data_IF_352102858740
#
_entry.id   IF_352102858740
#
_cell.length_a   1.000
_cell.length_b   1.000
_cell.length_c   1.000
_cell.angle_alpha   90.00
_cell.angle_beta   90.00
_cell.angle_gamma   90.00
#
_symmetry.space_group_name_H-M   'P 1'
#
loop_
_entity.id
_entity.type
_entity.pdbx_description
1 polymer ?
#
# COMPACT_ATOMS: atom_id res chain seq x y z
N UNK A 1 -52.76 19.37 -47.89
CA UNK A 1 -51.46 18.25 -47.54
C UNK A 1 -50.66 18.76 -46.83
N UNK A 2 -50.33 18.70 -45.81
CA UNK A 2 -49.11 19.53 -45.03
C UNK A 2 -48.06 18.01 -44.59
N UNK A 3 -47.47 18.33 -45.71
CA UNK A 3 -46.02 17.38 -45.66
C UNK A 3 -45.38 17.80 -44.37
N UNK A 4 -45.50 17.05 -43.50
CA UNK A 4 -44.13 17.07 -42.43
C UNK A 4 -42.75 17.16 -42.94
N UNK A 5 -42.15 18.56 -42.90
CA UNK A 5 -41.03 18.26 -43.38
C UNK A 5 -40.25 17.55 -41.94
N UNK A 6 -40.15 16.21 -42.10
CA UNK A 6 -39.65 15.85 -41.30
C UNK A 6 -39.39 14.26 -41.53
N UNK A 7 -37.87 13.70 -41.86
CA UNK A 7 -37.42 12.36 -42.02
C UNK A 7 -37.18 11.41 -41.27
N UNK A 8 -37.32 10.05 -41.40
CA UNK A 8 -37.40 9.31 -40.33
C UNK A 8 -36.09 8.32 -40.13
N UNK A 9 -35.61 8.37 -39.36
CA UNK A 9 -33.90 7.58 -39.28
C UNK A 9 -33.49 6.36 -37.67
N UNK A 10 -32.85 5.87 -38.15
CA UNK A 10 -32.54 5.47 -36.36
C UNK A 10 -31.17 5.75 -36.29
N UNK A 11 -31.00 6.18 -35.07
CA UNK A 11 -29.95 6.13 -34.36
C UNK A 11 -29.29 5.40 -33.22
N UNK A 12 -28.05 4.39 -32.83
CA UNK A 12 -28.03 4.04 -32.13
C UNK A 12 -28.71 3.28 -31.65
N UNK A 13 -29.76 2.43 -33.01
CA UNK A 13 -31.04 1.40 -32.93
C UNK A 13 -32.23 1.97 -32.61
N UNK A 14 -32.35 3.13 -32.35
CA UNK A 14 -33.71 3.49 -31.68
C UNK A 14 -34.40 4.54 -32.85
N UNK A 15 -35.61 3.82 -33.14
CA UNK A 15 -36.16 5.08 -34.18
C UNK A 15 -36.59 6.94 -33.94
N UNK A 16 -36.11 7.54 -34.82
CA UNK A 16 -36.39 9.16 -34.46
C UNK A 16 -36.89 9.60 -35.56
N UNK A 17 -37.86 10.79 -35.53
CA UNK A 17 -37.62 11.35 -36.76
C UNK A 17 -37.04 12.86 -36.68
N UNK A 18 -36.80 13.65 -37.21
CA UNK A 18 -35.92 14.36 -36.97
C UNK A 18 -36.26 15.36 -38.31
N UNK A 19 -36.04 17.10 -38.29
CA UNK A 19 -36.33 17.98 -39.15
C UNK A 19 -35.91 17.52 -40.57
N UNK A 20 -36.14 17.22 -41.45
CA UNK A 20 -35.74 17.43 -42.90
C UNK A 20 -34.56 18.56 -43.04
N UNK A 21 -33.03 17.90 -44.12
CA UNK A 21 -31.75 18.85 -43.76
C UNK A 21 -31.46 19.53 -42.86
N UNK A 22 -31.37 18.47 -41.68
CA UNK A 22 -30.35 18.54 -40.88
C UNK A 22 -29.19 17.97 -41.04
N UNK A 23 -27.97 18.29 -40.45
CA UNK A 23 -26.67 17.73 -40.61
C UNK A 23 -26.35 17.04 -39.51
N UNK A 24 -25.21 15.74 -39.83
CA UNK A 24 -25.06 14.74 -38.56
C UNK A 24 -24.20 15.96 -36.86
N UNK A 25 -23.48 16.60 -37.46
CA UNK A 25 -23.59 17.39 -36.59
C UNK A 25 -24.45 18.21 -35.47
N UNK A 26 -25.31 18.85 -36.40
CA UNK A 26 -26.52 19.40 -35.69
C UNK A 26 -27.31 18.16 -34.57
N UNK A 27 -27.67 16.92 -35.33
CA UNK A 27 -28.17 15.80 -34.72
C UNK A 27 -27.38 15.46 -33.37
N UNK A 28 -26.22 15.07 -33.49
CA UNK A 28 -25.20 15.21 -32.43
C UNK A 28 -25.34 15.89 -31.33
N UNK A 29 -25.50 17.32 -31.58
CA UNK A 29 -25.61 18.49 -30.85
C UNK A 29 -26.97 18.12 -29.87
N UNK A 30 -27.90 18.48 -31.02
CA UNK A 30 -29.38 17.99 -30.51
C UNK A 30 -29.35 16.60 -29.23
N UNK A 31 -28.79 15.68 -29.30
CA UNK A 31 -28.31 14.43 -28.61
C UNK A 31 -27.85 14.76 -27.38
N UNK A 32 -27.17 16.06 -27.40
CA UNK A 32 -26.47 16.31 -26.21
C UNK A 32 -25.07 16.20 -26.27
N UNK A 33 -24.79 15.80 -27.24
CA UNK A 33 -23.25 15.27 -27.64
C UNK A 33 -22.52 16.71 -28.49
N UNK A 34 -21.37 16.64 -28.24
CA UNK A 34 -20.05 17.53 -28.27
C UNK A 34 -19.92 16.85 -29.50
N UNK A 35 -19.70 17.38 -30.72
CA UNK A 35 -20.04 16.59 -32.64
C UNK A 35 -18.35 16.93 -32.69
N UNK A 36 -17.78 16.94 -31.49
CA UNK A 36 -15.98 16.98 -31.79
C UNK A 36 -15.51 15.62 -31.03
N UNK A 37 -16.44 15.45 -30.31
CA UNK A 37 -16.08 14.69 -29.08
C UNK A 37 -17.05 12.92 -29.46
N UNK A 38 -17.45 13.09 -30.96
CA UNK A 38 -18.21 11.99 -30.81
C UNK A 38 -17.70 11.36 -32.63
N UNK A 39 -17.79 10.33 -33.31
CA UNK A 39 -17.41 9.42 -33.95
C UNK A 39 -19.38 9.24 -34.61
N UNK A 40 -19.20 9.14 -36.22
CA UNK A 40 -20.70 8.73 -36.58
C UNK A 40 -20.35 7.89 -37.90
N UNK A 41 -20.93 6.67 -37.65
CA UNK A 41 -20.97 5.78 -38.63
C UNK A 41 -22.40 6.28 -39.51
N UNK A 42 -22.36 6.21 -40.59
CA UNK A 42 -24.14 6.39 -41.44
C UNK A 42 -23.87 5.22 -42.53
N UNK A 43 -25.26 4.82 -42.61
CA UNK A 43 -25.62 2.95 -43.16
C UNK A 43 -24.42 2.28 -43.65
N UNK A 44 -23.77 2.29 -42.57
CA UNK A 44 -22.20 1.28 -42.24
C UNK A 44 -21.07 1.43 -43.09
N UNK A 45 -21.01 3.22 -43.43
CA UNK A 45 -19.81 4.03 -43.73
C UNK A 45 -19.56 4.87 -42.84
N UNK A 46 -18.54 4.91 -42.04
CA UNK A 46 -17.84 6.03 -41.27
C UNK A 46 -17.80 7.33 -41.64
N UNK A 47 -18.63 8.38 -41.00
CA UNK A 47 -18.28 10.09 -41.67
C UNK A 47 -17.11 10.22 -41.24
N UNK A 48 -16.14 11.03 -41.82
CA UNK A 48 -14.84 11.97 -41.39
C UNK A 48 -15.71 13.36 -40.26
N UNK A 49 -14.94 13.05 -39.10
CA UNK A 49 -15.29 13.74 -38.10
C UNK A 49 -15.48 15.56 -38.89
N UNK A 50 -14.63 15.71 -39.81
CA UNK A 50 -14.74 16.85 -40.25
C UNK A 50 -15.71 17.23 -41.47
N UNK A 51 -16.25 16.55 -41.69
CA UNK A 51 -17.57 16.52 -42.42
C UNK A 51 -18.96 16.58 -41.87
N UNK A 52 -19.05 16.71 -40.66
CA UNK A 52 -20.19 16.46 -39.96
C UNK A 52 -21.34 17.60 -40.06
N UNK A 53 -20.98 18.79 -40.28
CA UNK A 53 -21.43 19.62 -40.22
C UNK A 53 -22.00 19.42 -42.05
N UNK A 54 -21.68 19.11 -42.80
CA UNK A 54 -21.85 19.15 -44.22
C UNK A 54 -22.53 18.02 -44.79
N UNK A 55 -22.14 16.35 -44.21
CA UNK A 55 -23.66 15.87 -44.02
C UNK A 55 -24.71 15.69 -43.88
N UNK A 56 -25.47 16.08 -45.01
CA UNK A 56 -27.08 15.53 -44.22
C UNK A 56 -27.61 14.59 -43.86
N UNK A 57 -28.70 14.49 -43.05
CA UNK A 57 -29.20 13.45 -42.67
C UNK A 57 -30.79 13.24 -43.97
N UNK A 58 -30.84 11.66 -44.21
CA UNK A 58 -31.76 11.24 -45.01
C UNK A 58 -32.95 10.35 -44.63
N UNK A 59 -33.81 10.68 -45.54
CA UNK A 59 -34.82 9.57 -45.06
C UNK A 59 -34.46 8.34 -45.34
N UNK A 60 -34.74 7.19 -43.98
CA UNK A 60 -34.55 5.86 -44.29
C UNK A 60 -33.18 5.56 -43.65
N UNK A 61 -32.02 6.65 -43.27
CA UNK A 61 -30.82 6.40 -42.60
C UNK A 61 -30.64 5.56 -41.30
N UNK A 62 -29.77 4.89 -41.17
CA UNK A 62 -29.25 3.79 -39.86
C UNK A 62 -27.75 4.80 -39.78
N UNK A 63 -27.77 5.45 -38.04
CA UNK A 63 -26.70 5.91 -38.06
C UNK A 63 -26.21 5.39 -36.73
N UNK A 64 -24.88 5.04 -36.57
CA UNK A 64 -23.77 4.98 -34.94
C UNK A 64 -23.15 6.11 -35.08
N UNK A 65 -23.58 6.47 -33.34
CA UNK A 65 -23.21 7.79 -32.96
C UNK A 65 -22.19 7.20 -31.41
N UNK A 66 -21.21 7.39 -31.18
CA UNK A 66 -20.13 7.04 -29.61
C UNK A 66 -19.31 8.08 -29.68
N UNK A 67 -19.11 7.90 -28.28
CA UNK A 67 -18.29 9.23 -27.65
C UNK A 67 -17.27 8.77 -26.83
N UNK A 68 -16.48 9.04 -25.77
CA UNK A 68 -15.05 8.18 -25.15
C UNK A 68 -16.03 9.26 -23.86
N UNK A 69 -16.17 8.17 -22.51
CA UNK A 69 -16.47 8.68 -20.95
C UNK A 69 -14.85 8.28 -20.35
N UNK A 70 -14.56 9.39 -19.62
CA UNK A 70 -13.57 9.68 -18.77
C UNK A 70 -14.06 10.48 -17.96
N UNK A 71 -14.19 10.17 -16.67
CA UNK A 71 -14.34 10.87 -14.91
C UNK A 71 -12.86 10.36 -14.40
N UNK A 72 -12.67 10.60 -13.43
CA UNK A 72 -13.28 11.82 -12.28
C UNK A 72 -12.18 12.91 -11.62
N UNK A 73 -11.83 13.82 -11.02
CA UNK A 73 -10.77 14.32 -10.53
C UNK A 73 -10.75 14.44 -8.44
N UNK A 74 -10.06 13.49 -8.12
CA UNK A 74 -10.13 13.61 -6.59
C UNK A 74 -8.76 13.83 -6.28
N UNK A 75 -8.10 15.04 -5.59
CA UNK A 75 -7.61 14.72 -5.01
C UNK A 75 -7.72 14.44 -3.24
N UNK A 76 -6.68 13.27 -3.15
CA UNK A 76 -7.13 12.73 -1.60
C UNK A 76 -6.46 13.66 -0.52
N UNK A 77 -7.14 13.38 0.68
CA UNK A 77 -6.32 13.92 1.69
C UNK A 77 -5.19 13.95 2.28
N UNK A 78 -4.14 14.25 2.83
CA UNK A 78 -2.97 13.72 3.38
C UNK A 78 -3.14 12.53 4.20
N UNK A 79 -3.15 11.18 3.33
CA UNK A 79 -3.46 9.78 4.45
C UNK A 79 -1.49 9.67 5.31
N UNK A 80 -2.36 10.14 6.50
CA UNK A 80 -1.30 9.69 7.89
C UNK A 80 -1.05 8.10 8.82
N UNK A 81 -0.67 8.20 9.42
CA UNK A 81 -1.01 6.39 10.68
C UNK A 81 0.22 7.55 12.11
N UNK A 82 -0.65 7.06 12.99
CA UNK A 82 -0.21 7.22 14.50
C UNK A 82 0.18 5.97 15.30
N UNK A 83 1.07 6.05 15.87
CA UNK A 83 1.05 4.51 16.51
C UNK A 83 2.02 5.56 18.21
N UNK A 84 1.57 5.07 19.37
CA UNK A 84 1.88 5.78 20.64
C UNK A 84 1.73 7.09 21.06
N UNK A 85 0.54 8.00 19.93
CA UNK A 85 0.48 9.26 19.90
C UNK A 85 1.72 9.76 18.97
N UNK A 86 2.46 9.44 18.06
CA UNK A 86 3.23 9.99 17.18
C UNK A 86 2.73 9.57 15.79
N UNK A 87 2.68 10.65 15.02
CA UNK A 87 2.16 10.62 13.39
C UNK A 87 2.80 10.60 12.44
N UNK A 88 3.22 9.58 11.21
CA UNK A 88 4.22 9.83 10.30
C UNK A 88 3.09 9.74 8.86
N UNK A 89 4.04 9.71 7.99
CA UNK A 89 3.51 9.77 6.56
C UNK A 89 3.88 8.44 5.55
N UNK A 90 5.16 8.15 6.09
CA UNK A 90 5.39 6.92 6.00
C UNK A 90 5.69 5.72 6.44
N UNK A 91 4.31 4.72 5.67
CA UNK A 91 4.33 3.32 6.16
C UNK A 91 5.24 2.55 5.97
N UNK A 92 6.31 3.07 5.92
CA UNK A 92 7.71 1.99 5.79
C UNK A 92 8.53 1.96 7.04
N UNK A 93 8.98 1.08 7.47
CA UNK A 93 10.14 1.06 8.56
C UNK A 93 11.42 -0.01 8.33
N UNK A 94 12.13 0.33 8.24
CA UNK A 94 13.77 0.12 8.12
C UNK A 94 14.36 -0.22 8.59
N UNK A 95 15.08 -1.25 8.66
CA UNK A 95 15.82 -1.60 9.54
C UNK A 95 18.17 -1.16 9.11
N UNK A 96 18.38 -1.08 10.17
CA UNK A 96 20.03 -0.81 9.89
C UNK A 96 20.87 -1.90 10.00
N UNK A 97 20.66 -3.06 9.81
CA UNK A 97 21.46 -4.39 9.80
C UNK A 97 21.35 -4.76 8.46
N UNK A 98 22.86 -4.90 8.09
CA UNK A 98 23.36 -5.95 7.11
C UNK A 98 23.52 -5.24 5.91
N UNK A 99 23.50 -4.20 5.98
CA UNK A 99 24.28 -2.58 4.69
C UNK A 99 25.97 -3.04 4.83
N UNK A 100 26.38 -2.81 3.88
CA UNK A 100 27.86 -3.00 3.44
C UNK A 100 28.51 -1.83 5.00
N UNK A 101 27.92 -0.84 4.79
CA UNK A 101 27.92 0.55 5.94
C UNK A 101 27.47 1.04 6.47
N UNK A 102 27.25 1.91 7.41
CA UNK A 102 26.31 2.67 8.11
C UNK A 102 26.02 4.09 6.61
N UNK A 103 26.74 4.58 5.65
CA UNK A 103 26.59 5.50 4.62
C UNK A 103 25.70 4.74 3.91
N UNK A 104 25.90 3.42 3.21
CA UNK A 104 24.82 2.60 2.27
C UNK A 104 23.30 2.76 3.16
N UNK A 105 23.39 2.28 4.52
CA UNK A 105 22.24 2.50 5.32
C UNK A 105 21.59 3.87 5.45
N UNK A 106 22.19 4.64 5.53
CA UNK A 106 21.91 6.34 5.53
C UNK A 106 21.16 6.44 4.28
N UNK A 107 22.00 6.32 3.04
CA UNK A 107 21.64 6.73 1.81
C UNK A 107 20.07 5.38 1.59
N UNK A 108 20.23 4.53 1.54
CA UNK A 108 18.88 3.70 1.54
C UNK A 108 18.05 4.34 2.78
N UNK A 109 17.94 4.77 3.62
CA UNK A 109 17.03 4.94 4.24
C UNK A 109 16.58 6.50 3.89
N UNK A 110 16.96 7.38 3.58
CA UNK A 110 16.23 8.72 2.87
C UNK A 110 16.08 8.39 1.21
N UNK A 111 16.45 6.78 0.64
CA UNK A 111 15.55 6.77 -0.59
C UNK A 111 14.15 5.80 -0.16
N UNK A 112 14.11 5.27 1.11
CA UNK A 112 12.72 4.55 1.51
C UNK A 112 12.07 5.90 1.84
N UNK A 113 12.20 6.87 2.13
CA UNK A 113 11.34 8.17 2.62
C UNK A 113 11.23 7.31 4.10
N UNK A 114 11.66 6.31 4.59
CA UNK A 114 11.05 5.97 6.01
C UNK A 114 11.04 6.85 6.87
N UNK A 115 10.76 6.99 8.13
CA UNK A 115 10.52 8.17 8.97
C UNK A 115 10.95 7.51 10.60
N UNK A 116 10.68 5.93 10.52
CA UNK A 116 11.25 5.15 11.81
C UNK A 116 11.90 4.24 11.44
N UNK A 117 13.22 4.08 12.19
CA UNK A 117 14.39 2.85 11.60
C UNK A 117 14.79 1.91 12.93
N UNK A 118 14.32 1.15 12.39
CA UNK A 118 14.89 -0.07 14.25
C UNK A 118 16.56 -0.36 14.17
N UNK A 119 16.79 -0.40 15.30
CA UNK A 119 18.27 -0.72 15.79
C UNK A 119 18.61 -1.45 16.90
N UNK A 120 19.31 -2.25 16.19
CA UNK A 120 19.48 -3.34 16.97
C UNK A 120 20.36 -3.14 18.63
N UNK A 121 20.24 -3.21 19.66
CA UNK A 121 21.02 -2.62 21.20
C UNK A 121 21.73 -3.86 21.14
N UNK A 122 23.46 -3.18 20.83
CA UNK A 122 24.24 -3.91 20.78
C UNK A 122 25.58 -3.42 21.62
N UNK A 123 26.75 -4.28 22.22
CA UNK A 123 28.12 -3.49 23.20
C UNK A 123 28.23 -2.90 22.08
N UNK A 124 28.93 -1.82 22.67
CA UNK A 124 29.62 -0.75 21.50
C UNK A 124 31.32 -1.47 22.09
N UNK A 125 31.99 -1.59 20.90
CA UNK A 125 33.41 -2.15 21.07
C UNK A 125 34.14 -0.78 21.37
N UNK A 126 34.41 -1.41 23.01
CA UNK A 126 35.62 -0.83 24.04
C UNK A 126 36.84 -0.74 23.58
N UNK A 127 37.24 -1.75 22.48
CA UNK A 127 38.83 -1.63 22.08
C UNK A 127 39.26 -0.70 20.89
N UNK A 128 38.18 -0.13 20.13
CA UNK A 128 38.09 0.90 19.35
C UNK A 128 37.02 2.07 19.17
N UNK A 129 37.50 2.66 20.28
CA UNK A 129 36.87 4.04 20.34
C UNK A 129 36.45 4.64 19.10
N UNK A 130 37.26 4.75 18.13
CA UNK A 130 36.74 5.43 16.56
C UNK A 130 36.14 4.49 15.66
N UNK A 131 35.67 3.28 16.00
CA UNK A 131 34.80 2.78 15.27
C UNK A 131 33.37 3.83 15.18
N UNK A 132 33.01 3.62 13.87
CA UNK A 132 32.01 4.61 13.36
C UNK A 132 30.97 3.97 14.48
N UNK A 133 29.95 4.99 14.15
CA UNK A 133 28.39 4.69 14.97
C UNK A 133 27.54 5.13 14.19
N UNK A 134 26.48 4.51 14.43
CA UNK A 134 24.98 4.49 13.63
C UNK A 134 24.35 5.96 13.52
N UNK A 135 24.76 6.80 15.33
CA UNK A 135 24.17 7.79 14.94
C UNK A 135 25.01 9.10 14.08
N UNK A 136 26.14 8.89 14.01
CA UNK A 136 26.96 9.53 13.10
C UNK A 136 26.41 9.52 11.36
N UNK A 137 25.69 8.90 11.50
CA UNK A 137 24.99 8.72 9.42
C UNK A 137 23.52 8.89 9.85
N UNK A 138 22.94 8.52 10.73
CA UNK A 138 21.21 8.93 11.12
C UNK A 138 21.30 9.42 11.98
N UNK A 139 20.76 10.92 11.79
CA UNK A 139 20.52 11.70 13.80
C UNK A 139 18.73 11.49 13.84
N UNK A 140 19.02 10.82 15.07
CA UNK A 140 17.74 10.68 16.41
C UNK A 140 17.13 12.00 16.41
N UNK A 141 17.77 12.99 16.21
CA UNK A 141 16.54 13.80 16.10
C UNK A 141 15.85 14.01 14.69
N UNK A 142 16.35 13.22 14.04
CA UNK A 142 15.77 13.50 12.16
C UNK A 142 14.38 12.35 11.95
N UNK A 143 14.83 11.45 12.94
CA UNK A 143 14.05 10.19 12.39
C UNK A 143 14.10 9.44 13.81
N UNK A 144 12.70 8.67 13.71
CA UNK A 144 12.29 7.64 14.76
C UNK A 144 13.68 6.70 14.90
N UNK A 145 13.72 6.27 16.16
CA UNK A 145 14.51 4.98 16.38
C UNK A 145 13.75 4.01 17.02
N UNK A 146 13.47 3.38 16.63
CA UNK A 146 13.04 1.47 17.00
C UNK A 146 13.67 0.65 17.75
N UNK A 147 14.49 0.81 19.05
CA UNK A 147 15.32 -0.04 19.42
C UNK A 147 14.29 -1.11 19.33
N UNK A 148 15.27 -2.54 19.12
CA UNK A 148 14.75 -3.82 19.45
C UNK A 148 15.66 -4.99 19.98
N UNK A 149 15.03 -5.72 20.28
CA UNK A 149 15.16 -6.97 21.10
C UNK A 149 15.94 -8.10 19.91
N UNK A 150 15.88 -7.85 19.30
CA UNK A 150 16.90 -8.98 17.68
C UNK A 150 18.02 -9.75 18.77
N UNK A 151 17.89 -10.87 18.25
CA UNK A 151 18.38 -12.39 19.32
C UNK A 151 17.94 -12.56 20.55
N UNK A 152 17.04 -12.22 21.03
CA UNK A 152 17.15 -12.91 22.40
C UNK A 152 16.26 -13.92 22.44
N UNK A 153 16.40 -15.02 23.35
CA UNK A 153 15.63 -15.96 23.16
C UNK A 153 14.67 -16.52 24.19
N UNK A 154 14.60 -15.46 25.69
CA UNK A 154 13.69 -15.45 26.52
C UNK A 154 12.74 -14.01 26.88
N UNK A 155 12.43 -14.04 27.72
CA UNK A 155 11.79 -12.48 27.97
C UNK A 155 12.37 -11.91 28.73
N UNK A 156 13.19 -12.83 29.54
CA UNK A 156 14.61 -11.89 30.59
C UNK A 156 15.26 -10.92 29.74
N UNK A 157 16.10 -11.48 28.48
CA UNK A 157 16.77 -11.04 28.13
C UNK A 157 16.25 -10.32 27.37
N UNK A 158 15.12 -10.15 26.50
CA UNK A 158 14.37 -8.90 25.77
C UNK A 158 14.38 -7.85 26.90
N UNK A 159 13.67 -8.32 27.72
CA UNK A 159 13.33 -6.55 29.14
C UNK A 159 14.50 -6.54 29.28
N UNK A 160 15.73 -6.93 29.72
CA UNK A 160 16.75 -6.46 30.29
C UNK A 160 17.55 -5.54 29.34
N UNK A 161 17.37 -6.07 27.74
CA UNK A 161 17.87 -5.70 26.57
C UNK A 161 17.08 -3.68 26.47
N UNK A 162 15.85 -3.72 26.29
CA UNK A 162 15.33 -2.62 26.28
C UNK A 162 15.25 -1.55 27.55
N UNK A 163 15.35 -1.95 28.74
CA UNK A 163 15.20 -1.62 29.88
C UNK A 163 17.01 -0.59 29.64
N UNK A 164 18.12 -1.56 29.43
CA UNK A 164 19.39 -0.99 28.63
C UNK A 164 19.08 0.55 27.78
N UNK A 165 18.12 -0.03 26.83
CA UNK A 165 17.76 0.60 25.15
C UNK A 165 17.57 2.02 25.91
N UNK A 166 16.66 1.72 26.94
CA UNK A 166 15.88 3.48 27.84
C UNK A 166 17.31 3.87 28.70
N UNK A 167 17.74 3.14 29.28
CA UNK A 167 18.77 4.20 30.39
C UNK A 167 19.80 4.43 29.14
N UNK A 168 19.74 4.38 27.99
CA UNK A 168 21.00 5.08 27.25
C UNK A 168 20.54 5.98 26.27
N UNK A 169 19.96 6.00 25.91
CA UNK A 169 18.95 7.14 25.04
C UNK A 169 17.57 7.15 25.04
N UNK A 170 16.96 7.04 26.34
CA UNK A 170 15.39 7.49 26.67
C UNK A 170 14.12 7.01 26.07
N UNK A 171 14.63 5.74 25.02
CA UNK A 171 13.49 5.23 24.58
C UNK A 171 12.43 4.98 24.80
N UNK A 172 11.08 5.12 24.66
CA UNK A 172 10.44 4.47 25.78
C UNK A 172 9.27 3.09 24.15
N UNK A 173 9.43 4.07 23.03
CA UNK A 173 8.80 3.11 21.53
C UNK A 173 10.02 2.31 21.35
N UNK A 174 9.35 0.78 21.63
CA UNK A 174 10.06 0.28 21.65
C UNK A 174 9.42 -1.08 20.28
N UNK A 175 10.54 -1.93 19.97
CA UNK A 175 10.43 -3.50 18.86
C UNK A 175 10.73 -4.48 19.91
N UNK A 176 9.50 -5.03 20.40
CA UNK A 176 9.78 -6.39 21.04
C UNK A 176 9.93 -7.75 19.86
N UNK A 177 10.83 -8.22 19.90
CA UNK A 177 11.21 -9.60 19.54
C UNK A 177 11.59 -10.54 20.63
N UNK A 178 10.84 -11.55 20.53
CA UNK A 178 11.22 -12.75 21.35
C UNK A 178 11.45 -14.33 20.27
N UNK A 179 12.69 -14.67 20.29
CA UNK A 179 12.80 -15.86 19.64
C UNK A 179 12.50 -17.54 19.94
N UNK A 180 11.94 -18.15 19.65
CA UNK A 180 11.81 -19.59 20.07
C UNK A 180 13.22 -20.10 20.17
N UNK A 181 13.49 -19.81 18.28
CA UNK A 181 15.26 -20.35 18.10
C UNK A 181 15.70 -19.47 17.17
N UNK A 182 17.34 -20.37 17.08
CA UNK A 182 18.07 -19.67 16.18
C UNK A 182 18.03 -19.55 15.13
N UNK A 183 17.29 -21.12 14.51
CA UNK A 183 17.58 -21.59 12.90
C UNK A 183 16.19 -20.89 12.23
N UNK A 184 15.23 -20.98 12.93
CA UNK A 184 14.23 -20.43 12.08
C UNK A 184 13.69 -18.69 12.53
N UNK A 185 14.52 -18.53 13.45
CA UNK A 185 13.78 -16.97 14.00
C UNK A 185 12.38 -17.02 14.32
N UNK A 186 11.69 -17.83 14.19
CA UNK A 186 9.89 -17.78 14.56
C UNK A 186 10.16 -17.38 15.94
N UNK A 187 8.79 -16.60 16.60
CA UNK A 187 8.66 -16.21 18.01
C UNK A 187 8.04 -17.14 18.49
N UNK A 188 9.29 -17.37 19.92
CA UNK A 188 8.54 -17.97 21.17
C UNK A 188 6.84 -16.98 21.62
N UNK A 189 5.59 -16.91 21.57
CA UNK A 189 4.62 -16.52 22.31
C UNK A 189 4.35 -16.14 23.22
N UNK A 190 4.64 -17.65 24.02
CA UNK A 190 4.61 -17.67 25.26
C UNK A 190 5.87 -16.40 26.05
N UNK A 191 6.73 -16.36 25.81
CA UNK A 191 7.73 -15.55 26.26
C UNK A 191 7.56 -14.03 25.60
N UNK A 192 7.01 -13.79 24.54
CA UNK A 192 6.64 -12.73 23.98
C UNK A 192 5.45 -12.05 24.73
N UNK A 193 4.33 -12.99 24.77
CA UNK A 193 3.50 -11.97 25.71
C UNK A 193 4.04 -11.81 27.08
N UNK A 194 4.58 -12.40 27.96
CA UNK A 194 5.42 -12.07 29.18
C UNK A 194 6.18 -11.04 29.10
N UNK A 195 6.27 -10.83 28.00
CA UNK A 195 7.42 -9.74 27.78
C UNK A 195 6.93 -8.17 27.54
N UNK A 196 5.72 -8.38 27.10
CA UNK A 196 4.64 -7.99 26.62
C UNK A 196 4.27 -6.69 27.67
N UNK A 197 3.84 -7.83 28.68
CA UNK A 197 3.38 -7.29 29.97
C UNK A 197 3.93 -6.71 30.82
N UNK A 198 4.81 -6.67 30.81
CA UNK A 198 6.22 -6.07 32.02
C UNK A 198 6.45 -5.30 31.12
N UNK A 199 6.76 -4.86 30.25
CA UNK A 199 7.48 -4.21 29.38
C UNK A 199 5.67 -2.56 29.73
N UNK A 200 4.74 -3.38 29.23
CA UNK A 200 3.93 -2.13 29.14
C UNK A 200 3.41 -1.65 30.54
N UNK A 201 3.59 -2.83 31.71
CA UNK A 201 3.63 -1.97 33.50
C UNK A 201 4.67 -1.24 33.54
N UNK A 202 5.99 -1.37 32.94
CA UNK A 202 6.87 0.00 32.88
C UNK A 202 7.06 0.66 31.89
N UNK A 203 5.75 1.39 31.25
CA UNK A 203 5.52 2.51 30.63
C UNK A 203 6.16 2.49 29.59
N UNK A 204 6.69 1.15 28.72
CA UNK A 204 7.50 1.45 27.50
C UNK A 204 6.05 1.08 27.00
N UNK A 205 5.96 1.56 25.17
CA UNK A 205 5.22 1.49 24.27
C UNK A 205 5.72 -0.08 23.25
N UNK A 206 5.00 -0.67 23.14
CA UNK A 206 6.12 -1.95 22.86
C UNK A 206 5.09 -2.32 21.69
N UNK A 207 5.72 -2.08 20.49
CA UNK A 207 5.69 -2.15 18.92
C UNK A 207 5.87 -3.84 18.96
N UNK A 208 5.16 -5.05 18.74
CA UNK A 208 5.50 -6.40 19.05
C UNK A 208 5.28 -7.24 17.74
N UNK A 209 6.32 -8.10 17.43
CA UNK A 209 6.76 -8.99 16.35
C UNK A 209 5.84 -10.47 16.85
N UNK A 210 4.90 -10.96 16.08
CA UNK A 210 4.80 -11.92 16.38
C UNK A 210 4.29 -13.12 15.18
N UNK A 211 3.85 -14.22 15.52
CA UNK A 211 3.20 -14.99 14.50
C UNK A 211 1.96 -14.17 13.72
N UNK A 212 1.39 -15.13 12.88
CA UNK A 212 0.14 -14.77 12.27
C UNK A 212 -0.90 -14.93 12.50
N UNK A 213 -1.32 -15.11 13.96
CA UNK A 213 -2.46 -15.78 14.64
C UNK A 213 -3.04 -14.91 15.33
N UNK A 214 -4.37 -14.28 14.75
CA UNK A 214 -5.51 -13.47 15.43
C UNK A 214 -6.03 -13.55 16.73
N UNK A 215 -5.42 -14.23 17.30
CA UNK A 215 -5.73 -14.63 19.00
C UNK A 215 -4.62 -14.66 19.94
N UNK A 216 -3.68 -14.68 19.11
CA UNK A 216 -2.54 -14.44 20.26
C UNK A 216 -2.28 -12.90 20.01
N UNK A 217 -2.40 -12.36 18.37
CA UNK A 217 -2.42 -10.96 18.24
C UNK A 217 -3.12 -10.03 19.58
N UNK A 218 -4.59 -10.76 19.35
CA UNK A 218 -5.85 -10.02 20.53
C UNK A 218 -5.17 -10.18 21.89
N UNK A 219 -4.10 -11.16 22.24
CA UNK A 219 -3.73 -10.98 23.92
C UNK A 219 -2.55 -10.44 23.92
N UNK A 220 -1.63 -9.94 22.99
CA UNK A 220 -0.94 -8.92 22.78
C UNK A 220 -1.06 -7.09 22.76
N UNK A 221 -2.11 -7.16 21.98
CA UNK A 221 -2.59 -5.80 22.24
C UNK A 221 -3.37 -5.44 23.53
N UNK A 222 -4.10 -6.70 24.29
CA UNK A 222 -4.82 -6.64 25.68
C UNK A 222 -3.42 -6.60 26.71
N UNK A 223 -2.87 -7.41 26.40
CA UNK A 223 -1.29 -6.86 27.41
C UNK A 223 -0.87 -5.13 27.17
N UNK A 224 -1.01 -4.53 26.13
CA UNK A 224 -0.21 -3.20 26.31
C UNK A 224 0.70 -2.47 25.04
N UNK A 225 0.33 -3.84 23.71
CA UNK A 225 1.11 -3.54 22.73
C UNK A 225 0.23 -2.31 21.75
N UNK A 226 1.53 -1.21 21.86
CA UNK A 226 0.60 -0.71 21.22
C UNK A 226 0.38 -0.48 19.64
N UNK A 227 1.39 -1.60 18.61
CA UNK A 227 1.13 -2.24 17.62
C UNK A 227 1.71 -3.65 17.43
N UNK A 228 0.70 -4.01 16.42
CA UNK A 228 0.60 -5.56 16.29
C UNK A 228 1.64 -6.30 15.18
N UNK A 229 2.64 -6.58 15.07
CA UNK A 229 3.65 -6.62 13.81
C UNK A 229 3.84 -8.23 13.62
N UNK A 230 2.35 -8.72 12.57
CA UNK A 230 2.59 -10.49 12.48
C UNK A 230 3.34 -10.44 11.25
N UNK A 231 4.59 -11.66 11.40
CA UNK A 231 5.09 -12.17 10.51
C UNK A 231 4.39 -12.23 9.11
N UNK A 232 5.13 -12.28 7.54
CA UNK A 232 4.56 -12.46 6.72
C UNK A 232 4.97 -13.78 6.21
N UNK A 233 6.67 -14.22 6.91
CA UNK A 233 6.88 -15.30 6.71
C UNK A 233 8.60 -15.47 7.64
N UNK A 234 8.81 -16.10 7.76
CA UNK A 234 10.42 -16.13 8.56
C UNK A 234 11.60 -15.00 8.48
N UNK A 235 11.94 -14.72 9.16
CA UNK A 235 13.00 -13.36 9.08
C UNK A 235 13.95 -14.01 8.11
N UNK A 236 14.17 -13.25 6.97
CA UNK A 236 15.19 -13.23 5.90
C UNK A 236 14.51 -14.27 4.85
N UNK A 237 13.06 -14.36 4.55
CA UNK A 237 13.13 -15.89 3.96
C UNK A 237 12.74 -15.42 2.57
N UNK A 238 12.13 -14.12 2.12
CA UNK A 238 12.32 -13.24 1.15
C UNK A 238 10.88 -13.54 0.59
N UNK A 239 9.84 -14.54 0.91
CA UNK A 239 8.65 -15.59 0.80
C UNK A 239 7.33 -14.69 0.27
N UNK A 240 7.47 -13.38 1.09
CA UNK A 240 6.11 -12.54 0.94
C UNK A 240 5.46 -13.08 2.14
N UNK A 241 3.99 -12.65 1.87
CA UNK A 241 3.07 -12.83 2.95
C UNK A 241 2.42 -14.36 2.54
N UNK A 242 2.62 -15.63 3.35
CA UNK A 242 2.17 -16.58 3.10
C UNK A 242 0.79 -16.78 3.29
N UNK A 243 0.01 -16.42 4.53
CA UNK A 243 -1.36 -16.06 4.83
C UNK A 243 -1.88 -14.87 4.89
N UNK A 244 -2.14 -14.60 3.93
CA UNK A 244 -3.14 -13.40 3.81
C UNK A 244 -4.27 -13.39 4.32
N UNK A 245 -4.68 -14.68 4.70
CA UNK A 245 -6.18 -14.36 5.15
C UNK A 245 -6.15 -14.23 6.77
N UNK A 246 -4.79 -15.39 7.80
CA UNK A 246 -4.93 -14.32 9.03
C UNK A 246 -4.64 -12.97 8.98
N UNK A 247 -3.37 -12.99 8.46
CA UNK A 247 -3.39 -11.06 7.90
C UNK A 247 -4.45 -10.23 8.26
N UNK A 248 -5.72 -10.55 7.30
CA UNK A 248 -6.66 -9.29 6.82
C UNK A 248 -7.32 -9.88 8.26
N UNK A 249 -7.50 -10.64 9.04
CA UNK A 249 -8.36 -11.33 9.92
C UNK A 249 -7.68 -10.58 11.77
N UNK A 250 -6.46 -10.02 11.77
CA UNK A 250 -6.01 -8.98 12.40
C UNK A 250 -5.86 -7.70 12.33
N UNK A 251 -5.97 -7.38 11.26
CA UNK A 251 -6.44 -6.19 11.03
C UNK A 251 -7.49 -5.59 10.82
N UNK A 252 -8.55 -6.55 10.50
CA UNK A 252 -9.79 -6.17 11.51
C UNK A 252 -10.49 -6.29 12.63
N UNK A 253 -9.48 -7.13 13.42
CA UNK A 253 -9.73 -7.49 14.63
C UNK A 253 -8.91 -6.73 15.81
N UNK A 254 -8.01 -5.96 15.27
CA UNK A 254 -7.18 -5.29 16.44
C UNK A 254 -7.57 -3.60 16.29
N UNK A 255 -7.26 -2.88 17.35
CA UNK A 255 -7.85 -1.50 17.55
C UNK A 255 -6.48 -0.26 17.86
N UNK A 256 -5.42 -1.19 17.45
CA UNK A 256 -3.70 -0.50 17.37
C UNK A 256 -3.36 -0.63 15.99
N UNK A 257 -2.64 -0.28 15.63
CA UNK A 257 -1.76 -0.53 14.17
C UNK A 257 -1.45 -1.93 13.81
N UNK A 258 -1.69 -2.18 12.67
CA UNK A 258 -0.98 -3.43 12.34
C UNK A 258 -0.11 -3.50 10.88
N UNK A 259 1.31 -3.88 11.47
CA UNK A 259 2.64 -4.16 10.21
C UNK A 259 2.83 -5.11 9.81
N UNK A 260 3.12 -5.70 9.22
CA UNK A 260 3.86 -6.82 8.71
C UNK A 260 5.52 -6.65 8.88
N UNK A 261 5.34 -7.39 9.52
CA UNK A 261 7.17 -7.36 9.89
C UNK A 261 7.82 -8.56 9.33
N UNK A 262 8.87 -8.63 8.64
CA UNK A 262 9.91 -9.65 8.36
C UNK A 262 8.70 -10.53 7.27
N UNK A 263 9.68 -11.34 6.54
CA UNK A 263 9.43 -12.05 5.21
C UNK A 263 9.39 -11.02 4.06
N UNK A 264 8.58 -10.25 3.90
CA UNK A 264 8.89 -9.99 2.65
C UNK A 264 10.25 -9.58 1.75
N UNK A 265 9.93 -10.00 0.47
CA UNK A 265 11.08 -10.16 -0.47
C UNK A 265 11.20 -8.92 -1.44
N UNK A 266 10.50 -8.12 -1.97
CA UNK A 266 10.13 -7.26 -3.33
C UNK A 266 8.94 -6.50 -2.82
N UNK A 267 9.22 -5.64 -3.98
CA UNK A 267 8.05 -3.91 -3.68
C UNK A 267 6.62 -4.70 -3.50
N UNK A 268 6.18 -5.87 -4.52
CA UNK A 268 5.05 -6.69 -4.55
C UNK A 268 4.33 -7.10 -3.06
N UNK A 269 5.09 -7.92 -2.43
CA UNK A 269 5.21 -8.26 -0.80
C UNK A 269 4.58 -7.22 -0.31
N UNK A 270 5.00 -6.04 -0.46
CA UNK A 270 5.18 -4.45 0.64
C UNK A 270 3.51 -4.23 0.04
N UNK A 271 3.30 -4.02 -1.10
CA UNK A 271 2.13 -3.96 -1.55
C UNK A 271 0.32 -4.68 -1.31
N UNK A 272 0.96 -6.01 -1.47
CA UNK A 272 0.01 -7.11 -0.89
C UNK A 272 -0.42 -6.23 0.55
N UNK A 273 0.37 -6.58 1.15
CA UNK A 273 0.97 -5.54 2.90
C UNK A 273 0.22 -4.74 2.93
N UNK A 274 0.28 -3.86 2.32
CA UNK A 274 -0.94 -2.42 2.60
C UNK A 274 -2.66 -2.54 1.73
N UNK A 275 -2.53 -3.71 1.15
CA UNK A 275 -3.99 -3.92 -0.22
C UNK A 275 -4.67 -4.80 1.06
N UNK A 276 -4.06 -5.53 1.80
CA UNK A 276 -4.84 -6.13 3.43
C UNK A 276 -5.34 -5.48 4.49
N UNK A 277 -4.77 -3.94 4.44
CA UNK A 277 -5.48 -2.83 5.34
C UNK A 277 -4.30 -2.94 6.44
N UNK A 278 -2.89 -3.36 5.98
CA UNK A 278 -2.27 -3.49 7.20
C UNK A 278 -1.76 -1.58 7.10
N UNK A 279 -1.21 -1.18 8.34
CA UNK A 279 -1.11 0.22 8.61
C UNK A 279 0.86 0.56 8.12
N UNK A 280 1.12 -0.70 8.00
CA UNK A 280 2.45 -0.40 7.48
C UNK A 280 2.97 -1.60 7.17
N UNK A 281 4.33 -1.70 7.08
CA UNK A 281 5.52 -3.13 6.78
C UNK A 281 6.86 -2.76 7.26
N UNK A 282 7.20 -3.16 7.77
CA UNK A 282 8.62 -3.33 8.29
C UNK A 282 9.55 -4.60 7.92
N UNK A 283 10.59 -4.11 7.31
CA UNK A 283 11.58 -4.92 6.60
C UNK A 283 12.86 -4.47 6.53
N UNK A 284 13.91 -4.94 6.86
CA UNK A 284 15.54 -5.01 6.67
C UNK A 284 16.39 -5.92 5.48
N UNK A 285 16.09 -7.52 5.27
CA UNK A 285 17.08 -8.16 4.91
C UNK A 285 16.50 -7.84 3.34
N UNK A 286 15.17 -7.61 2.79
CA UNK A 286 14.58 -7.69 1.47
C UNK A 286 15.70 -6.20 0.64
N UNK A 287 15.72 -5.18 1.12
CA UNK A 287 16.23 -3.92 0.87
C UNK A 287 17.93 -3.96 1.20
N UNK A 288 18.66 -4.50 1.94
CA UNK A 288 20.11 -4.64 2.81
C UNK A 288 20.68 -5.27 1.70
N UNK A 289 20.24 -7.16 1.49
CA UNK A 289 20.79 -8.06 0.93
C UNK A 289 20.38 -7.68 -0.65
N UNK A 290 19.69 -6.60 -0.89
CA UNK A 290 19.48 -6.54 -2.55
C UNK A 290 21.50 -6.01 -3.18
N UNK A 291 20.66 -6.54 -4.79
CA UNK A 291 22.07 -6.14 -5.55
C UNK A 291 22.26 -4.45 -5.35
N UNK A 292 21.16 -3.44 -5.40
CA UNK A 292 21.27 -2.58 -5.38
C UNK A 292 20.02 -1.97 -4.04
N UNK A 293 20.58 -2.27 -2.62
CA UNK A 293 19.86 -1.52 -1.88
C UNK A 293 19.43 -0.42 -1.70
N UNK A 294 19.70 0.72 -2.63
CA UNK A 294 19.25 1.99 -2.52
C UNK A 294 17.86 2.01 -3.58
N UNK A 295 18.34 1.46 -4.50
CA UNK A 295 16.85 1.36 -5.57
C UNK A 295 15.44 0.31 -4.92
N UNK A 296 16.36 -0.50 -4.35
CA UNK A 296 15.13 -1.63 -3.53
C UNK A 296 14.82 -0.70 -2.77
N UNK A 297 15.45 -0.27 -1.71
CA UNK A 297 14.66 0.87 -0.94
C UNK A 297 13.51 1.87 -1.23
N UNK A 298 13.74 2.70 -2.52
CA UNK A 298 12.67 3.22 -3.60
C UNK A 298 11.78 2.18 -3.91
N UNK A 299 12.30 1.18 -4.55
CA UNK A 299 10.88 0.44 -5.02
C UNK A 299 10.37 0.10 -3.74
N UNK A 300 10.64 -0.29 -2.92
CA UNK A 300 10.16 -0.70 -1.38
C UNK A 300 8.85 0.65 -1.60
N UNK A 301 9.11 1.35 -1.36
CA UNK A 301 8.78 2.49 -1.04
C UNK A 301 7.82 2.92 -1.98
N UNK A 302 7.78 2.72 -3.20
CA UNK A 302 6.88 2.72 -3.59
C UNK A 302 5.57 1.77 -3.73
N UNK A 303 6.11 0.59 -3.37
CA UNK A 303 5.41 -0.40 -3.42
C UNK A 303 4.17 -0.38 -2.33
N UNK A 304 4.67 0.16 -1.03
CA UNK A 304 3.96 0.67 0.10
C UNK A 304 2.87 1.32 -0.24
N UNK A 305 3.44 2.84 -1.02
CA UNK A 305 2.50 3.88 -1.31
C UNK A 305 1.61 3.57 -2.56
N UNK A 306 1.77 2.60 -3.91
CA UNK A 306 0.40 2.16 -4.30
C UNK A 306 -0.11 0.88 -3.68
N UNK A 307 -0.27 -0.06 -2.79
CA UNK A 307 -0.56 -0.35 -2.16
C UNK A 307 -1.67 0.38 -1.12
N UNK A 308 -1.06 0.76 -0.43
CA UNK A 308 -1.99 2.17 0.42
C UNK A 308 -3.65 2.61 -0.93
N UNK A 309 -2.79 3.75 -1.65
CA UNK A 309 -3.96 4.20 -2.65
C UNK A 309 -4.73 2.76 -3.20
N UNK A 310 -4.32 1.36 -3.42
CA UNK A 310 -5.40 0.74 -3.94
C UNK A 310 -6.39 0.16 -2.87
N UNK A 311 -5.50 0.02 -1.35
CA UNK A 311 -6.64 -0.26 -0.29
C UNK A 311 -7.70 0.76 -0.54
N UNK A 312 -7.42 2.42 -0.34
CA UNK A 312 -7.80 3.19 -0.40
C UNK A 312 -9.35 3.84 -1.26
N UNK A 313 -8.67 2.90 -2.61
CA UNK A 313 -9.15 3.72 -3.98
C UNK A 313 -11.00 2.09 -3.84
N UNK A 314 -10.38 1.02 -2.91
CA UNK A 314 -11.51 0.49 -2.86
C UNK A 314 -11.35 -0.63 -4.34
N UNK A 315 -10.70 -1.62 -4.55
CA UNK A 315 -10.46 -2.58 -5.35
C UNK A 315 -11.73 -3.20 -6.01
N UNK A 316 -11.66 -3.38 -7.21
CA UNK A 316 -13.04 -4.14 -7.95
C UNK A 316 -13.10 -5.90 -7.34
N UNK A 317 -14.60 -6.41 -7.02
CA UNK A 317 -14.34 -7.27 -6.49
C UNK A 317 -14.10 -8.31 -7.85
N UNK A 318 -13.23 -9.83 -7.03
CA UNK A 318 -12.78 -10.74 -7.86
C UNK A 318 -13.85 -11.41 -8.30
N UNK A 319 -14.01 -12.05 -9.91
CA UNK A 319 -15.11 -12.92 -10.86
C UNK A 319 -14.25 -13.69 -10.66
N UNK A 320 -15.17 -14.74 -10.83
CA UNK A 320 -14.98 -16.52 -11.42
C UNK A 320 -14.91 -16.66 -12.36
N UNK A 321 -15.62 -15.22 -13.78
CA UNK A 321 -15.44 -15.66 -14.73
C UNK A 321 -15.12 -14.22 -15.89
N UNK A 322 -14.69 -14.20 -16.93
CA UNK A 322 -14.77 -12.62 -17.48
C UNK A 322 -16.74 -11.87 -17.22
N UNK A 323 -16.43 -10.93 -17.09
CA UNK A 323 -17.73 -10.05 -17.42
C UNK A 323 -17.29 -8.85 -18.38
N UNK A 324 -17.74 -8.44 -19.12
CA UNK A 324 -17.30 -7.43 -20.67
C UNK A 324 -16.98 -6.07 -19.44
N UNK A 325 -15.91 -5.44 -20.18
CA UNK A 325 -15.50 -4.01 -19.40
C UNK A 325 -16.59 -2.94 -20.01
N UNK A 326 -17.35 -3.13 -21.35
CA UNK A 326 -18.02 -2.80 -21.56
C UNK A 326 -19.77 -3.20 -21.86
N UNK A 327 -20.82 -2.11 -21.15
CA UNK A 327 -22.08 -2.52 -21.38
C UNK A 327 -22.41 -3.27 -22.47
N UNK A 328 -23.05 -4.34 -22.78
CA UNK A 328 -23.59 -4.99 -23.70
C UNK A 328 -24.65 -4.00 -24.94
N UNK A 329 -25.39 -2.77 -24.10
CA UNK A 329 -25.61 -1.86 -24.59
C UNK A 329 -25.09 -1.50 -25.43
N UNK A 330 -25.27 -1.09 -26.56
CA UNK A 330 -24.41 0.03 -26.84
C UNK A 330 -23.15 -0.68 -28.21
N UNK A 331 -23.16 -2.31 -28.14
CA UNK A 331 -22.12 -3.23 -29.35
C UNK A 331 -22.56 -3.14 -30.14
N UNK A 332 -22.06 -2.46 -31.43
CA UNK A 332 -22.27 -2.69 -32.70
C UNK A 332 -21.96 -3.86 -33.30
#
# INVERSE_FOLDING_TARGET
>A
MHTDHTVSIRVNGEHRRVSAGLSLARLAADLGLVPEKVAVERNLEVVPRSTLGQVLVEDGDELEIVHFVGGGDVTPALDTWTVAGRTFRSRLIVGTGKYKDFAQNAAALEASGAEIVTVAVRRVNVSDPNAPMLTDFIDPKKVTYLPNTAGCFDAESAIRTLRLAREAGGWDLVKLEVLGEAKTLYPDMVETLRATEVLAKEGFLPMVYCVDDPIAAKRLENAGAVAIMPLGAPIGSGLGIQNQVTIRLIVEGASVPVLVDAGVGTASDAAAAMELGCDGVLMNTAIAEAKDPIMMAAAMKAGVEAGRLAYLAGRMGKRRYADPSSPLAGLI
#
